data_IF_638533177357
#
_entry.id   IF_638533177357
#
_cell.length_a   1.000
_cell.length_b   1.000
_cell.length_c   1.000
_cell.angle_alpha   90.00
_cell.angle_beta   90.00
_cell.angle_gamma   90.00
#
_symmetry.space_group_name_H-M   'P 1'
#
loop_
_entity.id
_entity.type
_entity.pdbx_description
1 polymer ?
#
# COMPACT_ATOMS: atom_id res chain seq x y z
N UNK A 1 -14.74 -2.65 18.93
CA UNK A 1 -14.42 -2.42 20.15
C UNK A 1 -13.90 -0.81 20.35
N UNK A 2 -14.37 -0.13 21.02
CA UNK A 2 -13.98 1.42 21.51
C UNK A 2 -12.13 1.38 20.93
N UNK A 3 -11.27 0.46 21.74
CA UNK A 3 -10.08 0.27 21.49
C UNK A 3 -9.41 -0.11 19.80
N UNK A 4 -10.02 -0.59 19.03
CA UNK A 4 -9.50 -0.99 17.65
C UNK A 4 -9.67 0.34 16.84
N UNK A 5 -10.61 1.46 17.12
CA UNK A 5 -10.77 2.83 16.43
C UNK A 5 -9.38 3.62 17.19
N UNK A 6 -9.07 3.49 18.56
CA UNK A 6 -8.20 4.33 19.24
C UNK A 6 -6.30 4.04 18.50
N UNK A 7 -6.28 2.54 18.53
CA UNK A 7 -5.38 1.94 17.24
C UNK A 7 -5.41 2.09 15.84
N UNK A 8 -6.11 2.25 15.35
CA UNK A 8 -5.66 3.01 13.95
C UNK A 8 -5.61 3.96 13.97
N UNK A 9 -6.29 4.94 14.51
CA UNK A 9 -5.88 6.25 14.47
C UNK A 9 -4.29 6.62 15.01
N UNK A 10 -4.04 6.30 16.09
CA UNK A 10 -3.11 5.61 16.50
C UNK A 10 -1.92 5.66 15.61
N UNK A 11 -2.27 4.66 14.85
CA UNK A 11 -0.96 3.96 13.93
C UNK A 11 -1.31 5.17 12.61
N UNK A 12 -1.93 5.59 12.08
CA UNK A 12 -2.21 6.25 11.25
C UNK A 12 -1.38 7.95 11.52
N UNK A 13 -1.50 7.90 12.83
CA UNK A 13 -0.74 9.36 13.24
C UNK A 13 0.57 8.97 13.30
N UNK A 14 1.15 8.21 13.44
CA UNK A 14 2.47 7.81 13.78
C UNK A 14 2.91 7.12 12.39
N UNK A 15 2.47 6.63 11.84
CA UNK A 15 2.88 6.40 10.07
C UNK A 15 2.76 7.86 9.09
N UNK A 16 1.73 8.68 9.70
CA UNK A 16 1.93 10.26 9.02
C UNK A 16 3.50 10.78 9.67
N UNK A 17 3.57 10.82 10.30
CA UNK A 17 4.87 11.25 11.18
C UNK A 17 6.07 10.57 10.66
N UNK A 18 6.55 9.43 10.60
CA UNK A 18 6.78 8.77 9.93
C UNK A 18 7.43 9.21 8.36
N UNK A 19 6.55 9.15 7.78
CA UNK A 19 6.66 9.50 6.38
C UNK A 19 6.86 10.61 5.80
N UNK A 20 6.74 11.78 6.73
CA UNK A 20 6.81 13.55 6.76
C UNK A 20 8.52 13.69 6.12
N UNK A 21 9.39 12.64 6.64
CA UNK A 21 11.00 13.24 6.51
C UNK A 21 11.22 12.08 4.97
N UNK A 22 10.93 11.49 4.14
CA UNK A 22 10.62 10.77 3.36
C UNK A 22 10.01 11.48 2.52
N UNK A 23 9.14 12.48 2.20
CA UNK A 23 8.38 12.97 1.87
C UNK A 23 9.09 14.31 1.62
N UNK A 24 10.09 14.87 2.67
CA UNK A 24 11.19 16.03 2.56
C UNK A 24 11.77 15.55 1.94
N UNK A 25 13.14 14.15 2.25
CA UNK A 25 13.86 13.82 1.36
C UNK A 25 13.30 13.87 -0.37
N UNK A 26 12.38 13.64 -0.97
CA UNK A 26 11.89 13.37 -2.37
C UNK A 26 12.22 15.23 -2.49
N UNK A 27 11.07 16.09 -1.72
CA UNK A 27 11.37 17.51 -2.43
C UNK A 27 12.30 17.86 -2.23
N UNK A 28 13.41 17.73 -1.16
CA UNK A 28 14.64 18.38 -1.29
C UNK A 28 15.61 17.95 -2.72
N UNK A 29 15.37 16.96 -3.19
CA UNK A 29 15.43 16.49 -4.24
C UNK A 29 14.75 16.95 -5.35
N UNK A 30 13.90 17.83 -5.78
CA UNK A 30 13.53 18.35 -6.76
C UNK A 30 12.51 17.59 -7.07
N UNK A 31 11.86 16.22 -6.27
CA UNK A 31 10.94 15.65 -7.04
C UNK A 31 9.70 15.54 -6.60
N UNK A 32 9.33 17.07 -6.63
CA UNK A 32 8.28 16.86 -5.91
C UNK A 32 7.08 17.30 -6.75
N UNK A 33 6.94 17.59 -8.13
CA UNK A 33 5.97 16.86 -9.18
C UNK A 33 5.75 15.53 -8.93
N UNK A 34 6.72 14.37 -8.35
CA UNK A 34 6.23 12.92 -8.19
C UNK A 34 5.84 12.53 -7.31
N UNK A 35 5.83 13.34 -6.21
CA UNK A 35 4.89 13.14 -4.69
C UNK A 35 3.63 13.67 -5.36
N UNK A 36 3.05 14.30 -6.28
CA UNK A 36 1.76 14.80 -6.44
C UNK A 36 1.32 13.39 -7.45
N UNK A 37 2.39 13.34 -8.72
CA UNK A 37 1.99 12.37 -9.56
C UNK A 37 1.58 10.88 -8.50
N UNK A 38 2.08 10.01 -7.75
CA UNK A 38 2.44 9.13 -7.18
C UNK A 38 0.65 9.19 -6.43
N UNK A 39 0.83 9.98 -5.80
CA UNK A 39 -0.47 10.49 -4.48
C UNK A 39 -1.66 10.45 -5.79
N UNK A 40 -1.51 11.10 -6.74
CA UNK A 40 -2.77 11.33 -7.32
C UNK A 40 -3.27 9.66 -7.66
N UNK A 41 -2.40 9.16 -8.49
CA UNK A 41 -2.11 7.89 -9.24
C UNK A 41 -2.67 6.79 -8.46
N UNK A 42 -2.10 6.99 -6.93
CA UNK A 42 -2.83 5.98 -6.13
C UNK A 42 -4.02 5.73 -5.52
N UNK A 43 -4.45 7.42 -5.53
CA UNK A 43 -5.93 7.77 -5.04
C UNK A 43 -6.72 7.16 -6.20
N UNK A 44 -6.39 7.22 -7.87
CA UNK A 44 -7.46 6.86 -9.02
C UNK A 44 -7.54 5.14 -8.94
N UNK A 45 -6.23 4.31 -8.83
CA UNK A 45 -6.13 3.31 -8.74
C UNK A 45 -6.68 2.47 -7.19
N UNK A 46 -6.50 3.01 -6.05
CA UNK A 46 -7.09 2.78 -4.81
C UNK A 46 -8.81 2.70 -5.42
N UNK A 47 -9.50 3.51 -5.62
CA UNK A 47 -10.59 3.61 -5.71
C UNK A 47 -11.28 3.38 -6.76
N UNK A 48 -10.54 2.66 -8.24
CA UNK A 48 -11.02 2.01 -8.99
C UNK A 48 -10.90 0.72 -9.06
N UNK A 49 -10.30 0.04 -8.25
CA UNK A 49 -9.50 -1.21 -8.06
C UNK A 49 -10.67 -1.65 -7.03
N UNK A 50 -10.95 -1.11 -5.86
CA UNK A 50 -11.82 -1.08 -4.58
C UNK A 50 -12.91 -0.98 -5.22
N UNK A 51 -13.87 -0.03 -6.30
CA UNK A 51 -14.85 -0.33 -6.60
C UNK A 51 -15.12 -2.04 -7.36
N UNK A 52 -14.03 -1.61 -8.05
CA UNK A 52 -14.21 -3.72 -8.85
C UNK A 52 -14.08 -4.66 -8.21
N UNK A 53 -13.17 -4.56 -6.83
CA UNK A 53 -13.17 -5.76 -6.38
C UNK A 53 -14.25 -5.77 -5.25
N UNK A 54 -15.20 -4.82 -4.76
CA UNK A 54 -16.25 -4.23 -4.10
C UNK A 54 -17.74 -5.38 -4.83
N UNK A 55 -17.60 -5.07 -6.49
CA UNK A 55 -18.76 -5.69 -7.29
C UNK A 55 -18.30 -6.83 -7.96
N UNK A 56 -16.96 -7.18 -6.93
CA UNK A 56 -16.44 -8.27 -8.09
C UNK A 56 -17.56 -9.67 -7.78
N UNK A 57 -18.34 -10.61 -8.67
CA UNK A 57 -19.09 -11.46 -8.12
C UNK A 57 -18.19 -12.76 -7.65
N UNK A 58 -16.93 -13.25 -8.07
CA UNK A 58 -16.33 -14.00 -8.27
C UNK A 58 -15.43 -13.53 -6.45
N UNK A 59 -15.30 -15.22 -5.85
CA UNK A 59 -14.67 -14.81 -4.31
C UNK A 59 -13.19 -15.04 -4.39
N UNK A 60 -12.38 -14.11 -3.91
CA UNK A 60 -10.99 -13.92 -4.42
C UNK A 60 -10.21 -14.89 -2.92
N UNK A 61 -11.10 -15.00 -2.22
CA UNK A 61 -10.15 -15.92 -1.01
C UNK A 61 -8.75 -17.19 -1.59
N UNK A 62 -8.85 -17.86 -2.72
CA UNK A 62 -7.80 -18.37 -2.99
C UNK A 62 -6.88 -17.55 -3.31
N UNK A 63 -6.55 -16.13 -3.65
CA UNK A 63 -5.02 -15.87 -3.72
C UNK A 63 -4.42 -15.04 -2.34
N UNK A 64 -5.77 -15.67 -1.49
CA UNK A 64 -4.77 -14.85 0.38
C UNK A 64 -3.59 -15.42 0.52
N UNK A 65 -3.59 -16.81 0.26
CA UNK A 65 -1.50 -17.49 0.69
C UNK A 65 -0.92 -16.60 -0.08
N UNK A 66 -1.38 -16.96 -1.69
CA UNK A 66 -0.48 -16.03 -2.71
C UNK A 66 0.64 -14.59 -2.13
N UNK A 67 -0.99 -13.75 -1.91
CA UNK A 67 -0.86 -12.45 -1.91
C UNK A 67 -0.17 -12.33 -0.54
N UNK A 68 -0.33 -13.14 1.01
CA UNK A 68 0.53 -13.19 1.84
C UNK A 68 1.99 -13.38 1.57
N UNK A 69 2.53 -14.54 1.22
CA UNK A 69 3.37 -15.09 0.75
C UNK A 69 4.30 -13.75 0.08
N UNK A 70 4.12 -13.40 -1.25
CA UNK A 70 4.74 -12.33 -1.92
C UNK A 70 4.79 -10.87 -0.87
N UNK A 71 3.82 -10.78 -0.09
CA UNK A 71 4.05 -9.62 1.11
C UNK A 71 5.36 -9.80 2.01
N UNK A 72 5.33 -11.37 2.26
CA UNK A 72 6.69 -11.13 2.82
C UNK A 72 7.85 -11.18 2.23
N UNK A 73 8.11 -11.58 0.96
CA UNK A 73 9.07 -11.80 -0.03
C UNK A 73 9.56 -9.83 -0.16
N UNK A 74 8.59 -9.25 -0.19
CA UNK A 74 8.39 -7.59 -0.24
C UNK A 74 8.91 -6.74 1.37
N UNK A 75 8.69 -7.61 2.24
CA UNK A 75 9.23 -7.29 3.60
C UNK A 75 10.71 -7.08 3.71
N UNK A 76 10.99 -8.55 3.13
CA UNK A 76 12.15 -9.38 3.43
C UNK A 76 13.21 -8.45 2.70
N UNK A 77 12.98 -8.22 0.83
CA UNK A 77 13.97 -6.92 0.15
C UNK A 77 13.68 -5.91 0.83
N UNK A 78 12.45 -5.36 1.23
CA UNK A 78 12.62 -3.99 2.11
C UNK A 78 13.79 -4.00 3.15
N UNK A 79 13.49 -5.35 4.13
CA UNK A 79 14.44 -4.91 4.95
C UNK A 79 16.10 -5.28 4.78
N UNK A 80 16.63 -6.05 3.51
CA UNK A 80 18.21 -6.34 3.08
C UNK A 80 18.31 -4.79 2.09
N UNK A 81 17.64 -4.32 1.77
CA UNK A 81 17.66 -3.30 1.02
C UNK A 81 18.16 -1.92 1.97
N UNK A 82 17.98 -2.43 3.46
CA UNK A 82 18.71 -1.16 4.07
C UNK A 82 19.71 -1.21 4.52
N UNK A 83 20.35 -2.22 4.53
CA UNK A 83 22.01 -2.58 4.77
C UNK A 83 22.92 -3.12 3.42
N UNK A 84 22.19 -3.51 2.16
CA UNK A 84 22.25 -3.39 1.20
C UNK A 84 21.64 -2.40 0.00
N UNK A 85 21.60 -1.44 -0.41
CA UNK A 85 20.98 -0.47 -1.37
C UNK A 85 20.92 -0.98 -2.58
N UNK A 86 19.79 -0.95 -3.66
CA UNK A 86 19.46 -1.80 -4.48
C UNK A 86 20.12 -0.44 -5.79
N UNK A 87 20.42 -0.75 -6.69
CA UNK A 87 21.15 -0.18 -7.88
C UNK A 87 19.45 0.36 -8.35
N UNK A 88 19.94 1.37 -9.12
CA UNK A 88 18.91 2.09 -9.81
C UNK A 88 17.73 1.00 -10.52
N UNK A 89 18.14 0.48 -11.53
CA UNK A 89 17.32 -0.86 -12.10
C UNK A 89 16.60 -1.89 -11.44
N UNK A 90 17.04 -2.35 -10.47
CA UNK A 90 16.44 -3.26 -9.41
C UNK A 90 15.25 -2.31 -8.12
N UNK A 91 15.75 -1.33 -8.14
CA UNK A 91 14.74 -0.15 -7.29
C UNK A 91 13.79 0.25 -7.83
N UNK A 92 13.79 -0.04 -9.26
CA UNK A 92 12.45 0.45 -10.11
C UNK A 92 11.57 -0.97 -10.57
N UNK A 93 12.58 -2.54 -11.04
CA UNK A 93 11.52 -3.32 -10.87
C UNK A 93 11.01 -3.39 -9.46
N UNK A 94 11.51 -3.71 -8.36
CA UNK A 94 11.30 -3.75 -7.02
C UNK A 94 9.82 -2.98 -6.55
N UNK A 95 10.13 -1.47 -7.25
CA UNK A 95 8.52 -0.42 -6.98
C UNK A 95 7.80 -1.12 -7.88
N UNK A 96 7.78 -1.13 -8.84
CA UNK A 96 6.73 -1.40 -9.98
C UNK A 96 6.12 -3.62 -9.56
N UNK A 97 6.86 -3.94 -8.83
CA UNK A 97 6.57 -5.40 -8.57
C UNK A 97 5.39 -4.83 -7.39
N UNK A 98 5.95 -4.00 -6.11
CA UNK A 98 4.89 -3.71 -4.87
C UNK A 98 4.06 -2.52 -5.62
N UNK A 99 4.03 -1.98 -6.48
CA UNK A 99 2.56 -0.88 -6.85
C UNK A 99 1.61 -2.10 -7.07
N UNK A 100 2.04 -3.36 -8.13
CA UNK A 100 1.21 -4.48 -8.85
C UNK A 100 0.69 -5.30 -7.82
N UNK A 101 1.39 -5.60 -6.38
CA UNK A 101 1.31 -6.63 -5.38
C UNK A 101 0.32 -5.73 -4.74
N UNK A 102 0.39 -4.24 -4.33
CA UNK A 102 -0.85 -3.33 -3.31
C UNK A 102 -2.04 -2.89 -3.92
N UNK A 103 -1.90 -3.03 -5.37
CA UNK A 103 -3.20 -3.08 -6.38
C UNK A 103 -3.94 -4.28 -6.15
N UNK A 104 -3.05 -5.35 -6.23
CA UNK A 104 -3.74 -6.93 -6.11
C UNK A 104 -4.93 -6.97 -4.95
N UNK A 105 -3.96 -6.49 -3.87
CA UNK A 105 -4.34 -6.46 -2.45
C UNK A 105 -5.17 -5.48 -2.09
N UNK A 106 -5.72 -4.48 -2.26
CA UNK A 106 -6.82 -3.53 -2.57
C UNK A 106 -8.01 -4.04 -3.27
N UNK A 107 -7.82 -4.82 -4.38
CA UNK A 107 -9.07 -5.14 -5.07
C UNK A 107 -9.36 -6.68 -4.50
N UNK A 108 -8.53 -7.58 -3.73
CA UNK A 108 -8.60 -8.61 -2.53
C UNK A 108 -9.72 -7.99 -1.82
N UNK A 109 -8.65 -6.91 -1.11
CA UNK A 109 -9.30 -6.62 1.00
C UNK A 109 -10.46 -5.90 0.68
N UNK A 110 -10.96 -5.15 -0.54
CA UNK A 110 -12.48 -4.62 -1.14
C UNK A 110 -13.53 -5.60 -1.11
N UNK A 111 -13.19 -7.36 -2.05
CA UNK A 111 -13.70 -8.23 -2.47
C UNK A 111 -13.95 -9.11 -1.01
N UNK A 112 -12.86 -9.22 -0.32
CA UNK A 112 -12.65 -10.17 1.08
C UNK A 112 -14.34 -9.07 2.02
N UNK A 113 -14.54 -8.15 1.82
CA UNK A 113 -15.16 -7.17 2.74
C UNK A 113 -16.75 -7.52 1.98
N UNK A 114 -16.70 -7.59 1.18
CA UNK A 114 -18.42 -7.68 0.94
C UNK A 114 -18.48 -8.78 0.54
N UNK A 115 -17.49 -10.43 0.45
CA UNK A 115 -18.19 -11.37 0.41
C UNK A 115 -17.85 -11.80 1.81
N UNK A 116 -17.01 -11.76 2.53
CA UNK A 116 -17.34 -12.02 4.26
C UNK A 116 -18.26 -11.83 4.95
N UNK A 117 -18.83 -12.34 6.28
CA UNK A 117 -19.57 -11.85 7.25
C UNK A 117 -18.77 -10.92 8.30
N UNK A 118 -18.75 -9.76 7.57
CA UNK A 118 -17.73 -8.69 8.38
C UNK A 118 -18.72 -8.22 9.59
N UNK A 119 -18.61 -8.22 10.83
CA UNK A 119 -19.09 -7.33 11.87
C UNK A 119 -18.44 -6.41 12.37
N UNK A 120 -19.74 -5.31 12.88
CA UNK A 120 -18.82 -3.99 13.27
C UNK A 120 -17.30 -4.11 14.57
N UNK A 121 -16.92 -5.41 14.79
CA UNK A 121 -15.48 -5.61 15.45
C UNK A 121 -14.87 -5.64 14.82
N UNK A 122 -14.65 -6.12 13.38
CA UNK A 122 -13.70 -6.45 12.28
C UNK A 122 -12.98 -4.90 11.66
N UNK A 123 -14.29 -3.92 11.51
CA UNK A 123 -13.90 -2.61 10.64
C UNK A 123 -12.80 -2.20 11.23
N UNK A 124 -12.45 -1.75 12.31
CA UNK A 124 -10.85 -1.19 12.33
C UNK A 124 -9.72 -1.72 11.91
N UNK A 125 -9.72 -3.65 11.88
CA UNK A 125 -8.68 -3.91 11.54
C UNK A 125 -8.67 -3.89 10.08
N UNK A 126 -9.71 -4.08 9.36
CA UNK A 126 -10.35 -3.88 7.65
C UNK A 126 -9.97 -2.53 7.30
N UNK A 127 -10.00 -1.34 8.25
CA UNK A 127 -9.79 -0.20 7.74
C UNK A 127 -8.08 0.08 7.82
N UNK A 128 -7.36 -0.46 8.33
CA UNK A 128 -6.23 -0.54 8.84
C UNK A 128 -5.42 -1.38 7.58
N UNK A 129 -5.70 -2.69 7.68
CA UNK A 129 -5.31 -2.93 6.12
C UNK A 129 -5.77 -2.27 5.04
N UNK A 130 -6.68 -1.32 4.26
CA UNK A 130 -6.96 -0.79 3.53
C UNK A 130 -6.28 0.41 3.50
N UNK A 131 -5.95 1.27 4.70
CA UNK A 131 -4.62 1.85 4.95
C UNK A 131 -3.84 1.94 4.30
N UNK A 132 -2.96 0.49 5.01
CA UNK A 132 -1.77 0.26 4.28
C UNK A 132 -1.65 -0.30 3.33
N UNK A 133 -2.84 -0.97 2.53
CA UNK A 133 -2.43 -0.67 0.84
C UNK A 133 -2.33 0.44 0.52
N UNK A 134 -2.94 0.90 0.67
CA UNK A 134 -3.26 2.24 0.14
C UNK A 134 -1.65 3.11 0.37
N UNK A 135 -1.14 2.96 1.52
CA UNK A 135 -0.07 3.74 2.00
C UNK A 135 1.40 3.25 1.25
N UNK A 136 1.47 2.04 1.07
CA UNK A 136 2.25 1.15 0.33
C UNK A 136 2.24 1.47 -1.34
N UNK A 137 0.96 1.54 -1.61
CA UNK A 137 1.37 1.68 -3.23
C UNK A 137 1.17 3.03 -3.65
N UNK A 138 0.69 4.00 -2.85
CA UNK A 138 1.59 5.34 -3.07
C UNK A 138 3.10 5.57 -2.61
N UNK A 139 3.95 5.04 -1.95
CA UNK A 139 5.06 4.54 -2.19
C UNK A 139 5.90 3.87 -2.74
N UNK A 140 5.90 3.05 -3.45
CA UNK A 140 5.65 2.01 -4.47
C UNK A 140 5.90 2.83 -5.78
N UNK A 141 4.32 4.17 -6.00
CA UNK A 141 4.45 4.73 -7.12
C UNK A 141 5.81 5.86 -7.43
N UNK A 142 5.80 6.58 -5.77
CA UNK A 142 6.59 7.63 -5.71
C UNK A 142 7.99 7.43 -5.96
N UNK A 143 8.36 5.79 -5.44
CA UNK A 143 9.83 5.37 -5.83
C UNK A 143 9.95 5.12 -7.30
N UNK A 144 8.56 5.06 -8.08
CA UNK A 144 8.57 4.98 -9.35
C UNK A 144 8.96 6.44 -10.32
N UNK A 145 8.06 7.45 -9.66
CA UNK A 145 8.37 8.79 -10.31
C UNK A 145 9.27 9.33 -10.21
N UNK A 146 9.61 9.23 -8.79
CA UNK A 146 11.13 10.15 -8.09
C UNK A 146 12.86 9.25 -9.39
N UNK A 147 12.52 7.75 -9.29
CA UNK A 147 13.29 7.10 -10.46
C UNK A 147 13.44 7.89 -11.65
N UNK A 148 12.77 8.21 -12.12
CA UNK A 148 12.19 8.27 -13.53
C UNK A 148 13.05 10.02 -13.75
N UNK A 149 13.42 11.15 -13.02
CA UNK A 149 13.98 12.28 -13.11
C UNK A 149 15.16 12.32 -12.57
#
# INVERSE_FOLDING_TARGET
>A
SKIGYGLLLAFAFVTGLVLAPTLQYYLNAGAGNAVLMAFATATVTFTVLGFIGAKMKTDLSFMAKGLFAALLIVVVISLISIFFPLSSLMSTIFAGAGTLLFSLYILFDFNQIMKRNVTMQDVPLLAMSLYLDFLNLFLFLLRLFAGRN
#
